data_IF_751285506888
#
_entry.id   IF_751285506888
#
_cell.length_a   1.000
_cell.length_b   1.000
_cell.length_c   1.000
_cell.angle_alpha   90.00
_cell.angle_beta   90.00
_cell.angle_gamma   90.00
#
_symmetry.space_group_name_H-M   'P 1'
#
loop_
_entity.id
_entity.type
_entity.pdbx_description
1 polymer ?
#
# COMPACT_ATOMS: atom_id res chain seq x y z
N UNK A 1 -1.88 -18.21 46.10
CA UNK A 1 -0.81 -17.43 45.42
C UNK A 1 -0.75 -17.27 44.20
N UNK A 2 -1.18 -16.16 43.56
CA UNK A 2 -0.83 -16.15 42.44
C UNK A 2 -0.65 -17.15 41.40
N UNK A 3 -2.03 -17.75 40.65
CA UNK A 3 -2.23 -18.07 39.14
C UNK A 3 -1.37 -17.11 38.27
N UNK A 4 -0.79 -18.02 37.37
CA UNK A 4 -0.16 -17.70 36.13
C UNK A 4 -1.28 -17.19 35.52
N UNK A 5 -0.93 -16.06 34.76
CA UNK A 5 -2.23 -15.32 34.19
C UNK A 5 -1.99 -15.79 32.50
N UNK A 6 -3.07 -16.24 32.04
CA UNK A 6 -3.27 -17.25 30.99
C UNK A 6 -2.84 -16.22 29.92
N UNK A 7 -1.51 -16.31 29.04
CA UNK A 7 -1.36 -15.66 28.14
C UNK A 7 -2.11 -16.40 26.52
N UNK A 8 -3.28 -15.34 26.62
CA UNK A 8 -4.59 -16.08 25.56
C UNK A 8 -3.76 -16.74 24.01
N UNK A 9 -3.47 -17.77 23.89
CA UNK A 9 -3.16 -17.90 22.75
C UNK A 9 -3.40 -17.70 21.30
N UNK A 10 -3.02 -17.14 20.90
CA UNK A 10 -2.76 -16.38 19.17
C UNK A 10 -3.34 -17.31 18.55
N UNK A 11 -4.56 -17.19 17.90
CA UNK A 11 -5.36 -17.92 17.14
C UNK A 11 -4.53 -17.54 15.61
N UNK A 12 -4.41 -18.95 14.62
CA UNK A 12 -3.80 -18.55 13.13
C UNK A 12 -5.05 -17.40 12.75
N UNK A 13 -4.63 -16.80 11.56
CA UNK A 13 -5.10 -15.99 10.42
C UNK A 13 -5.28 -15.85 9.48
N UNK A 14 -4.16 -16.65 9.07
CA UNK A 14 -4.11 -17.93 7.84
C UNK A 14 -3.71 -18.94 7.41
N UNK A 15 -3.50 -19.45 6.38
CA UNK A 15 -3.30 -21.41 6.57
C UNK A 15 -2.34 -21.56 5.07
N UNK A 16 -1.37 -21.95 5.31
CA UNK A 16 -0.68 -22.76 3.59
C UNK A 16 -1.42 -24.25 3.91
N UNK A 17 -2.05 -24.65 2.74
CA UNK A 17 -2.68 -26.03 2.54
C UNK A 17 -1.60 -26.42 1.91
N UNK A 18 -1.43 -27.72 2.34
CA UNK A 18 -0.45 -28.50 2.16
C UNK A 18 -0.75 -29.15 0.61
N UNK A 19 -0.24 -29.59 -0.79
CA UNK A 19 -1.00 -29.63 -1.72
C UNK A 19 0.02 -30.49 -2.25
N UNK A 20 -0.06 -31.96 -2.52
CA UNK A 20 1.16 -33.00 -3.55
C UNK A 20 0.26 -33.32 -4.27
N UNK A 21 1.11 -33.95 -5.50
CA UNK A 21 0.81 -34.65 -6.72
C UNK A 21 1.85 -35.82 -6.60
N UNK A 22 1.41 -37.25 -7.32
CA UNK A 22 2.43 -38.44 -7.58
C UNK A 22 3.04 -38.45 -9.36
N UNK A 23 2.14 -37.75 -9.88
CA UNK A 23 2.88 -37.65 -11.39
C UNK A 23 2.91 -36.00 -10.98
N UNK A 24 3.96 -35.77 -12.55
CA UNK A 24 3.81 -34.55 -13.03
C UNK A 24 2.03 -33.96 -13.81
N UNK A 25 1.61 -34.93 -14.59
CA UNK A 25 0.35 -34.93 -15.17
C UNK A 25 -1.12 -34.75 -14.39
N UNK A 26 -0.83 -34.84 -13.40
CA UNK A 26 -1.89 -35.27 -12.28
C UNK A 26 -1.84 -33.38 -11.50
N UNK A 27 -3.21 -33.27 -10.97
CA UNK A 27 -3.53 -32.22 -10.85
C UNK A 27 -3.00 -32.12 -9.04
N UNK A 28 -2.69 -31.24 -8.61
CA UNK A 28 -2.12 -31.68 -7.30
C UNK A 28 -3.67 -31.31 -6.16
N UNK A 29 -3.39 -32.02 -5.46
CA UNK A 29 -4.55 -32.39 -4.26
C UNK A 29 -4.13 -32.05 -2.89
N UNK A 30 -5.01 -31.43 -2.18
CA UNK A 30 -5.01 -30.35 -1.02
C UNK A 30 -4.99 -31.56 0.25
N UNK A 31 -3.56 -31.76 0.90
CA UNK A 31 -3.97 -32.63 1.77
C UNK A 31 -4.92 -31.86 3.26
N UNK A 32 -5.16 -33.23 4.14
CA UNK A 32 -5.40 -32.34 5.41
C UNK A 32 -4.09 -31.64 6.41
N UNK A 33 -3.34 -31.43 6.22
CA UNK A 33 -1.96 -30.55 6.13
C UNK A 33 -1.87 -29.17 5.86
N UNK A 34 -1.90 -28.83 7.20
CA UNK A 34 -1.67 -27.10 6.64
C UNK A 34 -0.75 -26.65 7.50
N UNK A 35 -0.15 -25.52 7.36
CA UNK A 35 0.77 -24.25 8.08
C UNK A 35 -0.34 -23.58 8.27
N UNK A 36 0.03 -23.19 9.81
CA UNK A 36 -0.35 -22.19 10.68
C UNK A 36 -0.23 -20.77 10.83
N UNK A 37 -0.80 -20.04 10.09
CA UNK A 37 0.15 -18.45 9.92
C UNK A 37 -0.75 -17.97 10.98
N UNK A 38 0.47 -16.95 11.92
CA UNK A 38 -0.23 -15.95 13.16
C UNK A 38 -0.23 -14.74 13.02
N UNK A 39 -0.65 -14.18 14.08
CA UNK A 39 -0.09 -12.64 13.70
C UNK A 39 0.97 -12.32 13.95
N UNK A 40 1.30 -11.13 12.95
CA UNK A 40 3.00 -10.61 13.36
C UNK A 40 3.96 -11.81 13.27
N UNK A 41 3.62 -12.70 12.86
CA UNK A 41 4.93 -13.79 12.66
C UNK A 41 5.49 -13.97 11.83
N UNK A 42 6.81 -14.00 11.94
CA UNK A 42 7.89 -14.22 10.63
C UNK A 42 8.87 -16.08 11.42
N UNK A 43 8.59 -16.70 9.46
CA UNK A 43 8.92 -18.01 9.57
C UNK A 43 9.32 -18.70 8.61
N UNK A 44 10.35 -19.95 8.87
CA UNK A 44 11.09 -20.65 7.60
C UNK A 44 10.42 -21.62 7.07
N UNK A 45 10.63 -21.92 6.01
CA UNK A 45 9.65 -23.31 5.63
C UNK A 45 11.28 -24.04 4.60
N UNK A 46 11.31 -25.25 4.59
CA UNK A 46 12.64 -25.47 4.16
C UNK A 46 12.96 -26.53 5.03
N UNK A 47 13.87 -27.88 4.11
CA UNK A 47 14.60 -28.79 4.77
C UNK A 47 15.34 -28.90 5.83
N UNK A 48 15.83 -27.51 7.12
CA UNK A 48 16.72 -27.77 8.05
C UNK A 48 15.36 -27.74 8.81
N UNK A 49 16.44 -28.33 9.87
CA UNK A 49 15.55 -28.10 11.35
C UNK A 49 15.38 -27.13 11.79
N UNK A 50 16.48 -25.97 11.53
CA UNK A 50 16.37 -24.90 11.82
C UNK A 50 14.66 -23.80 11.09
N UNK A 51 14.02 -24.83 10.36
CA UNK A 51 12.93 -24.03 9.61
C UNK A 51 11.60 -24.43 11.02
N UNK A 52 10.81 -23.36 11.17
CA UNK A 52 9.65 -23.88 11.64
C UNK A 52 8.64 -24.83 10.86
N UNK A 53 9.00 -24.78 10.09
CA UNK A 53 7.92 -25.95 8.80
C UNK A 53 8.88 -26.65 8.22
N UNK A 54 9.40 -27.70 8.11
CA UNK A 54 10.33 -28.85 7.78
C UNK A 54 9.33 -29.50 6.42
N UNK A 55 10.33 -29.61 5.27
CA UNK A 55 9.86 -30.30 4.30
C UNK A 55 11.08 -31.63 3.85
N UNK A 56 10.95 -33.02 3.95
CA UNK A 56 12.00 -33.32 3.68
C UNK A 56 12.11 -33.68 2.33
N UNK A 57 11.62 -33.21 1.39
CA UNK A 57 11.66 -33.20 -0.28
C UNK A 57 13.28 -32.80 -0.29
N UNK A 58 13.65 -34.07 -1.02
CA UNK A 58 14.96 -33.50 -1.42
C UNK A 58 15.13 -32.50 -2.40
N UNK A 59 14.59 -32.01 -3.17
CA UNK A 59 14.22 -31.02 -4.15
C UNK A 59 14.07 -29.28 -3.18
N UNK A 60 13.95 -29.58 -2.32
CA UNK A 60 13.50 -28.01 -1.13
C UNK A 60 15.18 -28.12 -0.33
N UNK A 61 15.30 -26.81 -0.43
CA UNK A 61 16.29 -26.48 -0.13
C UNK A 61 15.95 -26.14 1.53
N UNK A 62 17.29 -26.15 1.92
CA UNK A 62 17.85 -26.12 3.27
C UNK A 62 16.71 -25.30 3.99
N UNK A 63 16.80 -23.84 3.70
CA UNK A 63 16.09 -22.50 4.12
C UNK A 63 15.34 -21.90 2.14
N UNK A 64 13.94 -22.01 2.07
CA UNK A 64 13.66 -22.33 0.72
C UNK A 64 12.53 -21.67 0.30
N UNK A 65 11.55 -20.67 1.39
CA UNK A 65 10.94 -20.10 1.61
C UNK A 65 10.83 -19.06 3.33
N UNK A 66 10.73 -17.79 3.01
CA UNK A 66 10.47 -17.24 4.43
C UNK A 66 9.48 -16.39 4.06
N UNK A 67 8.18 -16.50 5.83
CA UNK A 67 7.13 -15.84 5.45
C UNK A 67 6.87 -14.79 6.42
N UNK A 68 6.25 -13.95 6.23
CA UNK A 68 6.05 -12.68 7.15
C UNK A 68 4.18 -11.78 7.03
N UNK A 69 4.23 -12.10 8.22
CA UNK A 69 2.59 -11.64 8.47
C UNK A 69 2.86 -10.48 9.26
N UNK A 70 1.95 -9.53 8.68
CA UNK A 70 1.99 -8.21 9.15
C UNK A 70 0.19 -8.25 9.58
N UNK A 71 -0.55 -7.53 10.43
CA UNK A 71 -1.46 -7.25 11.08
C UNK A 71 -1.43 -5.50 11.78
N UNK A 72 -2.45 -4.60 10.96
CA UNK A 72 -2.39 -3.10 11.44
C UNK A 72 -2.66 -2.78 12.78
N UNK A 73 -4.47 -3.51 13.09
CA UNK A 73 -4.56 -3.90 13.97
C UNK A 73 -4.82 -5.04 14.79
N UNK A 74 -4.85 -5.02 16.33
CA UNK A 74 -5.04 -6.33 16.79
C UNK A 74 -6.47 -5.79 17.83
N UNK A 75 -7.32 -5.95 16.77
CA UNK A 75 -8.79 -5.67 17.66
C UNK A 75 -9.96 -5.80 16.04
N UNK A 76 -11.17 -6.11 16.34
CA UNK A 76 -11.52 -5.51 15.16
C UNK A 76 -11.99 -4.19 15.26
N UNK A 77 -11.31 -3.23 14.82
CA UNK A 77 -11.45 -2.03 13.91
C UNK A 77 -12.13 -1.80 12.65
N UNK A 78 -12.88 -1.00 12.63
CA UNK A 78 -13.78 -0.35 11.33
C UNK A 78 -13.62 -0.56 10.31
N UNK A 79 -12.16 -1.14 10.46
CA UNK A 79 -11.40 -0.72 9.17
C UNK A 79 -11.37 -2.23 8.12
N UNK A 80 -11.52 -2.64 9.18
CA UNK A 80 -11.40 -5.03 8.63
C UNK A 80 -10.29 -5.35 7.68
N UNK A 81 -9.17 -4.69 7.35
CA UNK A 81 -7.96 -4.64 6.32
C UNK A 81 -7.42 -6.30 6.66
N UNK A 82 -7.63 -7.11 6.10
CA UNK A 82 -7.42 -8.68 5.95
C UNK A 82 -5.70 -8.21 6.38
N UNK A 83 -5.50 -9.73 6.95
CA UNK A 83 -3.63 -10.02 7.51
C UNK A 83 -3.19 -10.19 6.30
N UNK A 84 -2.11 -9.06 5.69
CA UNK A 84 -1.01 -9.10 4.81
C UNK A 84 0.16 -10.20 4.82
N UNK A 85 0.37 -11.05 4.14
CA UNK A 85 1.21 -12.47 4.08
C UNK A 85 1.98 -12.27 3.29
N UNK A 86 3.77 -11.90 3.01
CA UNK A 86 4.45 -11.68 2.21
C UNK A 86 5.27 -12.61 2.56
N UNK A 87 6.06 -13.37 1.15
CA UNK A 87 6.65 -14.60 1.26
C UNK A 87 7.59 -14.24 0.35
N UNK A 88 8.86 -14.67 0.43
CA UNK A 88 10.61 -14.55 -0.08
C UNK A 88 11.17 -15.64 -0.35
N UNK A 89 11.40 -15.70 -1.67
CA UNK A 89 12.25 -17.14 -2.02
C UNK A 89 13.44 -16.77 -1.40
N UNK A 90 13.51 -17.96 -0.80
CA UNK A 90 15.52 -18.26 -0.14
C UNK A 90 16.16 -19.30 -1.00
N UNK A 91 15.58 -19.92 -1.89
CA UNK A 91 15.55 -21.29 -2.56
C UNK A 91 16.87 -20.69 -3.56
N UNK A 92 17.31 -22.05 -3.94
CA UNK A 92 18.73 -22.68 -5.27
C UNK A 92 17.63 -22.51 -6.43
N UNK A 93 16.97 -23.19 -7.00
CA UNK A 93 16.06 -24.02 -7.76
C UNK A 93 15.22 -23.12 -8.10
N UNK A 94 14.31 -21.97 -7.00
CA UNK A 94 13.25 -21.15 -7.31
C UNK A 94 12.03 -21.91 -7.33
N UNK A 95 11.16 -20.94 -6.72
CA UNK A 95 9.50 -21.38 -6.13
C UNK A 95 8.64 -20.60 -7.47
N UNK A 96 7.80 -21.31 -7.75
CA UNK A 96 6.86 -21.09 -9.05
C UNK A 96 5.15 -20.81 -8.35
N UNK A 97 5.13 -19.33 -8.36
CA UNK A 97 4.01 -18.49 -8.01
C UNK A 97 2.76 -18.89 -8.85
N UNK A 98 1.55 -19.42 -8.70
CA UNK A 98 0.35 -19.24 -9.36
C UNK A 98 -0.61 -18.19 -8.64
N UNK A 99 -0.62 -17.04 -9.83
CA UNK A 99 -2.03 -16.21 -9.06
C UNK A 99 -3.14 -16.84 -9.42
N UNK A 100 -4.00 -16.90 -8.01
CA UNK A 100 -5.50 -16.97 -8.37
C UNK A 100 -6.43 -15.84 -9.32
N UNK A 101 -6.81 -16.36 -10.41
CA UNK A 101 -7.74 -15.67 -11.21
C UNK A 101 -9.26 -16.44 -11.07
N UNK A 102 -9.83 -15.40 -11.07
CA UNK A 102 -11.31 -15.95 -11.36
C UNK A 102 -11.99 -16.51 -12.86
N UNK A 103 -11.08 -16.05 -13.89
CA UNK A 103 -11.51 -16.61 -15.11
C UNK A 103 -10.46 -18.11 -15.82
N UNK A 104 -9.68 -18.13 -14.99
CA UNK A 104 -8.57 -19.37 -15.37
C UNK A 104 -8.66 -20.17 -14.22
N UNK A 105 -8.72 -21.37 -14.54
CA UNK A 105 -8.29 -22.42 -13.19
C UNK A 105 -6.98 -22.35 -13.06
N UNK A 106 -6.17 -22.35 -13.58
CA UNK A 106 -4.78 -21.90 -13.17
C UNK A 106 -3.95 -21.32 -14.56
N UNK A 107 -3.35 -19.99 -14.13
CA UNK A 107 -2.53 -19.16 -15.02
C UNK A 107 -1.38 -19.50 -15.07
N UNK A 108 -0.61 -19.07 -16.00
CA UNK A 108 0.78 -19.66 -15.92
C UNK A 108 1.76 -19.12 -14.70
N UNK A 109 2.49 -20.01 -14.17
CA UNK A 109 3.54 -19.89 -13.10
C UNK A 109 4.44 -19.12 -13.61
N UNK A 110 4.53 -17.57 -12.55
CA UNK A 110 6.11 -16.97 -12.39
C UNK A 110 6.91 -17.50 -11.79
N UNK A 111 8.16 -17.77 -11.99
CA UNK A 111 9.45 -18.31 -11.41
C UNK A 111 9.46 -17.12 -10.48
N UNK A 112 9.50 -17.09 -9.15
CA UNK A 112 9.96 -16.32 -8.13
C UNK A 112 11.70 -17.00 -8.10
N UNK A 113 12.65 -15.86 -7.51
CA UNK A 113 14.08 -15.82 -6.84
C UNK A 113 14.11 -15.09 -6.16
N UNK A 114 15.40 -15.54 -5.15
CA UNK A 114 15.82 -14.51 -4.35
C UNK A 114 15.94 -13.04 -4.98
N UNK A 115 15.75 -12.74 -6.16
CA UNK A 115 15.58 -11.48 -6.62
C UNK A 115 14.20 -10.40 -6.83
N UNK A 116 13.19 -11.64 -6.59
CA UNK A 116 11.85 -11.03 -7.07
C UNK A 116 11.28 -10.67 -5.55
N UNK A 117 12.03 -10.71 -4.54
CA UNK A 117 12.46 -9.83 -3.40
C UNK A 117 10.51 -10.35 -2.36
N UNK A 118 10.31 -9.64 -1.39
CA UNK A 118 9.08 -9.90 -0.49
C UNK A 118 7.57 -9.88 -1.74
N UNK A 119 7.11 -10.77 -1.92
CA UNK A 119 5.69 -10.46 -2.31
C UNK A 119 4.70 -10.95 -1.67
N UNK A 120 3.38 -10.01 -1.43
CA UNK A 120 2.50 -10.35 -1.03
C UNK A 120 1.79 -11.42 -1.42
N UNK A 121 0.87 -12.28 -0.88
CA UNK A 121 -0.12 -13.06 -1.35
C UNK A 121 -1.72 -12.86 -0.96
N UNK A 122 -2.53 -13.32 -2.40
CA UNK A 122 -3.71 -13.67 -2.09
C UNK A 122 -4.08 -14.81 -2.28
N UNK A 123 -5.45 -14.22 -1.54
CA UNK A 123 -5.85 -15.72 -1.66
C UNK A 123 -6.48 -16.66 -2.46
N UNK A 124 -6.19 -17.87 -2.55
CA UNK A 124 -5.87 -18.62 -3.53
C UNK A 124 -4.71 -18.92 -3.99
N UNK A 125 -3.76 -18.09 -4.18
CA UNK A 125 -2.12 -18.15 -4.28
C UNK A 125 -1.84 -19.17 -4.15
N UNK A 126 -1.13 -20.18 -5.29
CA UNK A 126 -0.20 -21.44 -4.99
C UNK A 126 1.33 -21.25 -5.41
N UNK A 127 2.16 -21.57 -4.01
CA UNK A 127 3.36 -21.78 -4.44
C UNK A 127 4.09 -22.88 -4.87
N UNK A 128 3.92 -23.76 -5.54
CA UNK A 128 4.62 -24.80 -6.00
C UNK A 128 6.92 -24.50 -5.94
N UNK A 129 7.18 -25.14 -4.74
CA UNK A 129 7.70 -25.34 -4.13
C UNK A 129 8.95 -26.51 -4.55
N UNK A 130 8.38 -27.56 -5.26
CA UNK A 130 8.97 -29.08 -5.48
C UNK A 130 7.87 -29.41 -6.52
N UNK A 131 8.75 -30.49 -7.66
CA UNK A 131 7.66 -31.03 -8.38
C UNK A 131 6.47 -31.55 -8.06
N UNK A 132 6.67 -32.48 -6.79
CA UNK A 132 5.09 -32.89 -6.35
C UNK A 132 4.90 -32.16 -5.04
N UNK A 133 5.18 -30.87 -4.80
CA UNK A 133 5.07 -30.08 -3.51
C UNK A 133 4.36 -28.48 -3.67
N UNK A 134 3.17 -28.31 -3.68
CA UNK A 134 2.79 -27.09 -3.57
C UNK A 134 1.96 -26.58 -2.44
N UNK A 135 1.92 -25.33 -2.00
CA UNK A 135 1.40 -24.75 -0.87
C UNK A 135 0.50 -23.63 -1.17
N UNK A 136 -1.22 -24.12 -0.94
CA UNK A 136 -2.40 -22.83 -1.55
C UNK A 136 -2.60 -22.37 -0.17
N UNK A 137 -2.26 -20.81 -0.32
CA UNK A 137 -2.70 -19.39 0.35
C UNK A 137 -4.04 -19.82 0.63
N UNK A 138 -4.37 -19.48 2.15
CA UNK A 138 -5.87 -18.98 2.13
C UNK A 138 -6.24 -18.41 3.67
N UNK A 139 -7.19 -17.15 3.80
CA UNK A 139 -7.58 -16.77 5.22
C UNK A 139 -7.89 -17.57 5.82
N UNK A 140 -7.63 -17.35 7.23
CA UNK A 140 -9.18 -17.82 8.36
C UNK A 140 -10.41 -17.50 7.94
N UNK A 141 -11.26 -18.45 8.04
CA UNK A 141 -13.05 -18.30 7.71
C UNK A 141 -13.79 -17.72 8.86
N UNK A 142 -12.45 -17.24 9.84
CA UNK A 142 -13.23 -16.21 11.04
C UNK A 142 -13.23 -14.51 9.98
N UNK A 143 -11.96 -14.44 9.25
CA UNK A 143 -11.13 -13.04 8.39
C UNK A 143 -11.79 -13.22 7.48
N UNK A 144 -13.62 -12.64 7.33
CA UNK A 144 -14.06 -12.26 6.09
C UNK A 144 -13.20 -11.04 5.43
N UNK A 145 -13.06 -11.17 4.49
CA UNK A 145 -12.02 -10.01 3.75
C UNK A 145 -12.77 -9.23 3.69
N UNK A 146 -13.22 -8.25 4.12
CA UNK A 146 -14.04 -6.41 4.26
C UNK A 146 -14.34 -6.28 2.72
N UNK A 147 -15.72 -6.40 2.67
CA UNK A 147 -16.24 -5.99 1.38
C UNK A 147 -15.98 -4.69 0.98
N UNK A 148 -14.66 -3.88 1.35
CA UNK A 148 -14.31 -2.78 0.77
C UNK A 148 -13.56 -3.39 -0.96
N UNK A 149 -14.12 -3.46 -1.59
CA UNK A 149 -13.80 -3.49 -3.06
C UNK A 149 -14.05 -2.72 -4.21
N UNK A 150 -13.50 -2.51 -5.13
CA UNK A 150 -13.46 -1.35 -6.28
C UNK A 150 -15.06 -1.39 -6.51
N UNK A 151 -15.88 -0.40 -6.47
CA UNK A 151 -16.96 -0.15 -6.85
C UNK A 151 -17.15 -0.26 -8.43
N UNK A 152 -18.30 -0.86 -8.96
CA UNK A 152 -18.38 -1.80 -10.41
C UNK A 152 -18.07 -0.86 -11.22
N UNK A 153 -18.13 0.39 -10.92
CA UNK A 153 -18.15 1.96 -11.89
C UNK A 153 -16.23 1.90 -12.18
N UNK A 154 -15.58 2.03 -10.58
CA UNK A 154 -14.27 1.70 -10.49
C UNK A 154 -13.57 0.28 -11.39
N UNK A 155 -14.35 -0.31 -11.34
CA UNK A 155 -13.74 -2.05 -11.75
C UNK A 155 -13.80 -1.55 -13.75
N UNK A 156 -14.85 -0.79 -14.04
CA UNK A 156 -15.52 -0.36 -15.05
C UNK A 156 -14.61 -0.12 -15.82
N UNK A 157 -13.74 1.16 -14.91
CA UNK A 157 -12.93 2.34 -15.67
C UNK A 157 -11.41 1.48 -15.27
N UNK A 158 -10.96 0.70 -14.74
CA UNK A 158 -10.14 -0.45 -13.94
C UNK A 158 -9.49 -1.41 -15.60
N UNK A 159 -10.48 -1.26 -16.32
CA UNK A 159 -10.57 -2.41 -17.23
C UNK A 159 -10.18 -1.71 -18.80
N UNK A 160 -10.22 -0.44 -18.40
CA UNK A 160 -9.29 0.18 -19.73
C UNK A 160 -8.05 0.12 -19.86
N UNK A 161 -7.26 -0.19 -18.52
CA UNK A 161 -5.97 -0.47 -18.21
C UNK A 161 -5.88 -1.62 -17.83
N UNK A 162 -6.54 -2.48 -17.90
CA UNK A 162 -6.18 -4.08 -17.80
C UNK A 162 -5.17 -4.79 -18.16
N UNK A 163 -4.88 -4.34 -19.48
CA UNK A 163 -3.60 -4.48 -20.94
C UNK A 163 -2.25 -4.76 -19.76
N UNK A 164 -2.13 -3.73 -19.05
CA UNK A 164 -0.80 -2.94 -18.24
C UNK A 164 -1.09 -3.21 -17.02
N UNK A 165 -2.10 -2.84 -16.41
CA UNK A 165 -2.25 -3.20 -14.33
C UNK A 165 -3.46 -4.04 -14.32
N UNK A 166 -3.43 -4.79 -13.45
CA UNK A 166 -4.81 -5.39 -12.71
C UNK A 166 -4.79 -5.29 -11.30
N UNK A 167 -5.80 -4.33 -10.65
CA UNK A 167 -6.15 -4.23 -9.25
C UNK A 167 -6.79 -5.46 -8.77
N UNK A 168 -5.86 -5.65 -7.24
CA UNK A 168 -6.56 -6.77 -6.76
C UNK A 168 -7.68 -6.00 -5.96
N UNK A 169 -8.35 -7.22 -5.68
CA UNK A 169 -9.49 -6.93 -4.18
C UNK A 169 -8.83 -6.88 -2.89
N UNK A 170 -7.19 -7.21 -2.95
CA UNK A 170 -6.71 -6.64 -1.66
C UNK A 170 -6.70 -5.26 -1.25
N UNK A 171 -6.85 -4.95 -0.14
CA UNK A 171 -7.16 -3.87 0.51
C UNK A 171 -5.91 -3.61 1.13
N UNK A 172 -4.26 -2.68 1.33
CA UNK A 172 -3.52 -2.67 1.64
C UNK A 172 -3.59 -1.33 3.10
N UNK A 173 -4.74 -0.83 2.85
CA UNK A 173 -4.97 0.73 3.73
C UNK A 173 -6.37 1.71 3.09
N UNK A 174 -6.98 1.89 4.41
CA UNK A 174 -8.03 3.10 4.28
C UNK A 174 -7.82 4.41 4.37
N UNK A 175 -7.61 5.45 3.66
CA UNK A 175 -7.22 6.87 4.48
C UNK A 175 -8.21 7.61 4.33
N UNK A 176 -8.18 9.22 5.18
CA UNK A 176 -8.60 10.12 4.33
C UNK A 176 -8.42 10.96 3.57
N UNK A 177 -7.44 9.94 2.25
CA UNK A 177 -7.49 10.68 0.92
C UNK A 177 -8.01 9.36 0.09
N UNK A 178 -8.75 8.54 0.29
CA UNK A 178 -8.79 7.49 -0.92
C UNK A 178 -8.22 5.76 -0.45
N UNK A 179 -8.84 4.92 -1.26
CA UNK A 179 -8.84 3.75 -0.66
C UNK A 179 -7.35 3.32 -1.11
N UNK A 180 -6.65 2.37 -0.67
CA UNK A 180 -5.35 1.50 -1.59
C UNK A 180 -5.43 0.46 -1.53
N UNK A 181 -5.51 0.17 -3.07
CA UNK A 181 -5.32 -1.35 -3.13
C UNK A 181 -4.05 -1.86 -3.49
N UNK A 182 -3.84 -3.08 -3.03
CA UNK A 182 -2.41 -4.18 -4.19
C UNK A 182 -2.77 -3.83 -5.96
N UNK A 183 -2.05 -3.98 -6.46
CA UNK A 183 -2.15 -3.60 -7.84
C UNK A 183 -0.70 -4.76 -8.56
N UNK A 184 -1.06 -5.19 -9.89
CA UNK A 184 0.27 -6.12 -10.52
C UNK A 184 0.43 -5.41 -11.71
N UNK A 185 1.57 -4.80 -11.85
CA UNK A 185 2.14 -4.67 -12.92
C UNK A 185 2.22 -6.20 -14.34
N UNK A 186 1.32 -6.08 -14.99
CA UNK A 186 1.12 -7.35 -15.71
C UNK A 186 2.51 -7.89 -16.23
N UNK A 187 3.25 -6.64 -17.05
CA UNK A 187 4.93 -7.58 -18.09
C UNK A 187 5.63 -7.57 -16.79
N UNK A 188 5.64 -6.88 -15.84
CA UNK A 188 7.46 -7.74 -14.79
C UNK A 188 6.63 -8.21 -13.88
N UNK A 189 4.83 -8.23 -13.77
CA UNK A 189 4.70 -9.49 -12.25
C UNK A 189 4.47 -8.46 -10.89
N UNK A 190 5.50 -7.24 -10.94
CA UNK A 190 6.06 -6.48 -9.75
C UNK A 190 4.47 -5.86 -9.12
N UNK A 191 4.59 -6.36 -7.91
CA UNK A 191 3.33 -5.48 -7.17
C UNK A 191 3.50 -4.13 -6.71
N UNK A 192 2.47 -3.70 -6.87
CA UNK A 192 2.49 -1.77 -6.28
C UNK A 192 1.23 -1.50 -5.15
N UNK A 193 1.26 -0.41 -5.04
CA UNK A 193 -0.07 0.45 -4.55
C UNK A 193 -0.33 0.84 -5.39
N UNK A 194 -1.41 1.12 -5.66
CA UNK A 194 -3.15 1.57 -6.22
C UNK A 194 -4.14 2.47 -5.62
N UNK A 195 -3.64 3.94 -4.84
CA UNK A 195 -4.29 4.50 -4.65
C UNK A 195 -5.78 5.25 -4.89
N UNK A 196 -6.92 4.83 -4.57
CA UNK A 196 -7.87 5.27 -5.74
C UNK A 196 -8.61 6.58 -5.02
N UNK A 197 -8.33 7.69 -5.85
CA UNK A 197 -8.98 8.88 -5.22
C UNK A 197 -10.20 9.14 -6.09
N UNK A 198 -11.56 9.19 -5.40
CA UNK A 198 -12.74 9.86 -5.66
C UNK A 198 -13.12 11.52 -6.01
N UNK A 199 -12.89 11.87 -7.34
CA UNK A 199 -13.07 12.96 -8.07
C UNK A 199 -14.12 13.76 -7.32
N UNK A 200 -14.43 14.19 -6.03
CA UNK A 200 -15.78 15.48 -5.78
C UNK A 200 -15.56 16.18 -6.79
N UNK A 201 -16.77 16.20 -7.47
CA UNK A 201 -17.19 17.15 -8.41
C UNK A 201 -17.53 18.83 -8.04
N UNK A 202 -16.76 19.91 -8.04
CA UNK A 202 -16.83 21.21 -7.27
C UNK A 202 -18.19 21.91 -7.78
N UNK A 203 -19.49 21.19 -8.08
CA UNK A 203 -20.18 21.75 -8.17
C UNK A 203 -21.13 21.31 -6.95
N UNK A 204 -20.77 20.47 -6.42
CA UNK A 204 -21.44 20.17 -4.72
C UNK A 204 -21.32 20.87 -3.73
N UNK A 205 -19.95 21.60 -3.70
CA UNK A 205 -19.10 22.80 -2.52
C UNK A 205 -20.02 23.79 -2.58
N UNK A 206 -20.67 24.45 -4.11
CA UNK A 206 -21.15 25.55 -4.30
C UNK A 206 -22.62 26.05 -3.70
N UNK A 207 -23.50 24.97 -3.81
CA UNK A 207 -24.85 24.95 -3.46
C UNK A 207 -24.90 25.67 -2.27
N UNK A 208 -24.41 25.32 -1.10
CA UNK A 208 -24.72 26.14 0.30
C UNK A 208 -24.14 27.21 0.55
N UNK A 209 -23.97 28.37 -0.61
CA UNK A 209 -23.98 29.44 -0.07
C UNK A 209 -23.79 30.37 -1.47
N UNK A 210 -25.05 30.61 -1.84
CA UNK A 210 -25.66 32.10 -2.85
C UNK A 210 -27.41 31.60 -3.04
N UNK A 211 -27.97 31.68 -2.26
CA UNK A 211 -29.49 32.00 -2.37
C UNK A 211 -29.50 33.44 -2.81
N UNK A 212 -29.58 33.51 -4.41
CA UNK A 212 -29.41 34.42 -5.15
C UNK A 212 -30.06 34.56 -6.76
N UNK A 213 -30.93 34.64 -7.15
CA UNK A 213 -31.67 35.33 -8.26
C UNK A 213 -31.44 34.63 -9.08
N UNK A 214 -32.48 33.76 -10.08
CA UNK A 214 -32.50 33.29 -10.63
C UNK A 214 -32.60 34.56 -12.26
N UNK A 215 -32.12 34.53 -13.45
CA UNK A 215 -32.01 35.62 -14.44
C UNK A 215 -31.77 34.58 -15.65
N UNK A 216 -32.69 34.55 -16.59
CA UNK A 216 -32.52 33.94 -17.80
C UNK A 216 -31.82 34.64 -18.31
N UNK A 217 -30.46 33.63 -18.82
CA UNK A 217 -29.50 33.91 -20.34
C UNK A 217 -29.55 32.90 -21.28
N UNK A 218 -29.99 33.27 -22.45
CA UNK A 218 -29.92 32.28 -23.26
C UNK A 218 -28.22 32.61 -23.65
N UNK A 219 -27.52 31.22 -23.64
CA UNK A 219 -26.68 30.81 -23.88
C UNK A 219 -26.28 29.51 -25.04
N UNK A 220 -25.91 30.11 -26.29
CA UNK A 220 -25.80 28.67 -27.02
C UNK A 220 -25.61 27.54 -26.68
N UNK A 221 -25.45 25.85 -27.54
CA UNK A 221 -25.24 25.39 -27.18
C UNK A 221 -23.50 25.29 -27.58
N UNK A 222 -22.72 25.51 -26.05
CA UNK A 222 -21.22 24.86 -26.30
C UNK A 222 -21.01 23.60 -26.29
N UNK A 223 -20.57 23.62 -27.41
CA UNK A 223 -20.02 22.25 -27.97
C UNK A 223 -19.67 21.44 -26.74
N UNK A 224 -19.70 20.47 -27.21
CA UNK A 224 -19.29 18.93 -25.74
C UNK A 224 -18.06 18.81 -25.84
N UNK A 225 -17.30 18.66 -26.56
CA UNK A 225 -15.58 19.32 -26.65
C UNK A 225 -15.44 19.94 -25.63
N UNK A 226 -15.66 21.33 -26.04
CA UNK A 226 -15.31 22.83 -25.20
C UNK A 226 -16.05 22.30 -23.96
N UNK A 227 -16.43 21.90 -23.66
CA UNK A 227 -16.96 21.30 -22.35
C UNK A 227 -15.89 20.03 -21.53
N UNK A 228 -15.74 19.24 -22.58
CA UNK A 228 -14.99 18.57 -22.01
C UNK A 228 -13.22 18.69 -21.52
N UNK A 229 -12.74 19.44 -22.53
CA UNK A 229 -11.26 20.44 -21.95
C UNK A 229 -11.32 21.15 -21.07
N UNK A 230 -12.65 22.36 -20.60
CA UNK A 230 -12.62 22.80 -19.80
C UNK A 230 -12.80 22.03 -18.49
N UNK A 231 -13.39 20.96 -18.74
CA UNK A 231 -13.44 20.02 -17.17
C UNK A 231 -12.17 18.96 -16.83
N UNK A 232 -11.55 18.73 -18.01
CA UNK A 232 -10.16 18.19 -17.59
C UNK A 232 -9.22 19.58 -17.51
N UNK A 233 -8.94 20.34 -17.22
CA UNK A 233 -8.30 21.48 -17.01
C UNK A 233 -8.28 21.54 -16.08
N UNK A 234 -9.78 21.70 -15.38
CA UNK A 234 -10.51 22.30 -14.15
C UNK A 234 -10.36 21.19 -13.02
N UNK A 235 -9.94 19.82 -13.62
CA UNK A 235 -9.26 18.44 -12.73
C UNK A 235 -8.25 18.47 -12.11
N UNK A 236 -7.39 19.24 -13.52
CA UNK A 236 -5.94 18.84 -13.17
C UNK A 236 -5.65 20.08 -12.34
N UNK A 237 -6.40 21.34 -11.84
CA UNK A 237 -6.01 22.43 -10.71
C UNK A 237 -6.87 21.70 -9.63
N UNK A 238 -7.44 20.80 -9.44
CA UNK A 238 -8.33 20.20 -8.38
C UNK A 238 -6.84 19.65 -7.05
N UNK A 239 -7.43 19.92 -5.74
CA UNK A 239 -6.65 19.63 -4.75
C UNK A 239 -6.39 18.07 -4.77
N UNK A 240 -7.28 17.14 -5.59
CA UNK A 240 -7.55 15.58 -5.48
C UNK A 240 -5.88 15.32 -6.52
N UNK A 241 -5.92 16.77 -7.59
CA UNK A 241 -4.34 16.10 -8.44
C UNK A 241 -3.12 16.32 -7.87
N UNK A 242 -3.12 17.29 -6.61
CA UNK A 242 -1.99 17.13 -6.42
C UNK A 242 -0.56 16.25 -5.88
N UNK A 243 -1.17 15.49 -5.40
CA UNK A 243 -0.13 14.20 -5.07
C UNK A 243 0.25 13.62 -6.36
N UNK A 244 -0.29 13.45 -7.41
CA UNK A 244 0.48 13.26 -8.46
C UNK A 244 1.44 14.42 -9.15
N UNK A 245 0.97 15.76 -9.23
CA UNK A 245 1.59 16.84 -9.89
C UNK A 245 2.98 17.06 -8.90
N UNK A 246 2.97 15.93 -7.55
CA UNK A 246 4.23 16.32 -6.60
C UNK A 246 4.87 14.97 -6.57
N UNK A 247 4.61 14.23 -6.77
CA UNK A 247 5.48 12.85 -6.45
C UNK A 247 5.95 12.79 -8.67
N UNK A 248 5.15 13.18 -9.83
CA UNK A 248 6.01 13.04 -10.70
C UNK A 248 7.37 13.86 -11.07
N UNK A 249 7.98 14.73 -9.79
CA UNK A 249 9.32 15.16 -10.25
C UNK A 249 10.45 14.85 -9.10
N UNK A 250 9.36 13.53 -8.21
CA UNK A 250 10.67 13.18 -6.96
C UNK A 250 11.22 12.19 -7.46
N UNK A 251 12.08 11.79 -7.17
CA UNK A 251 13.14 10.55 -7.20
C UNK A 251 14.30 10.23 -6.15
N UNK A 252 13.78 9.77 -4.87
CA UNK A 252 14.52 9.61 -3.91
C UNK A 252 14.29 8.39 -3.05
N UNK A 253 15.61 7.51 -2.25
CA UNK A 253 14.93 6.44 -2.20
C UNK A 253 14.01 6.40 -0.60
N UNK A 254 14.29 7.65 -0.08
CA UNK A 254 13.73 7.74 1.49
C UNK A 254 12.16 8.26 1.17
N UNK A 255 11.56 8.57 -0.56
CA UNK A 255 10.18 8.58 -1.08
C UNK A 255 9.96 8.09 -1.40
N UNK A 256 8.05 7.56 -1.55
CA UNK A 256 7.64 6.94 -2.58
C UNK A 256 7.79 7.02 -4.05
N UNK A 257 8.14 6.20 -4.68
CA UNK A 257 7.94 6.05 -6.05
C UNK A 257 6.64 6.00 -6.52
N UNK A 258 6.53 6.88 -7.37
CA UNK A 258 5.09 6.80 -8.27
C UNK A 258 6.11 6.09 -9.57
N UNK A 259 4.85 5.08 -9.77
CA UNK A 259 4.88 4.63 -10.95
C UNK A 259 4.22 4.83 -12.16
N UNK A 260 2.91 4.89 -11.68
CA UNK A 260 1.89 5.86 -13.54
C UNK A 260 0.31 6.07 -12.96
N UNK A 261 0.00 7.28 -13.21
CA UNK A 261 -1.60 7.32 -12.74
C UNK A 261 -2.40 7.27 -14.14
N UNK A 262 -3.68 6.61 -13.80
CA UNK A 262 -5.03 7.12 -14.63
C UNK A 262 -5.88 7.75 -13.66
N UNK A 263 -6.94 8.43 -14.71
CA UNK A 263 -7.83 9.30 -14.25
C UNK A 263 -8.63 8.98 -15.54
N UNK A 264 -10.09 9.12 -14.66
CA UNK A 264 -11.02 9.88 -15.41
C UNK A 264 -11.90 11.20 -14.55
N UNK A 265 -13.44 11.48 -15.07
CA UNK A 265 -14.05 12.76 -14.65
C UNK A 265 -14.21 12.55 -12.92
N UNK A 266 -14.58 11.11 -12.99
CA UNK A 266 -14.75 10.69 -11.24
C UNK A 266 -13.68 10.10 -10.32
N UNK A 267 -12.90 9.57 -11.18
CA UNK A 267 -11.53 8.72 -10.41
C UNK A 267 -10.32 9.11 -10.94
N UNK A 268 -9.40 8.85 -9.77
CA UNK A 268 -7.75 8.61 -9.91
C UNK A 268 -7.33 7.70 -9.31
N UNK A 269 -6.77 6.90 -10.37
CA UNK A 269 -5.73 5.72 -10.03
C UNK A 269 -4.08 5.54 -9.91
N UNK A 270 -4.25 6.36 -8.99
CA UNK A 270 -1.78 6.55 -8.64
C UNK A 270 -1.54 5.08 -8.53
N UNK A 271 -1.02 4.91 -9.14
CA UNK A 271 0.21 3.61 -8.86
C UNK A 271 1.71 3.81 -8.10
N UNK A 272 1.92 3.62 -7.17
CA UNK A 272 2.87 3.99 -6.39
C UNK A 272 4.06 2.30 -5.96
N UNK A 273 5.41 2.31 -5.50
CA UNK A 273 6.17 1.24 -5.18
C UNK A 273 5.13 0.90 -4.10
N UNK A 274 5.01 -0.83 -3.77
CA UNK A 274 4.53 -0.84 -2.10
C UNK A 274 5.41 -1.21 -1.69
N UNK A 275 5.35 -0.48 -0.79
CA UNK A 275 6.47 -0.95 0.30
C UNK A 275 5.73 -1.93 1.59
N UNK A 276 6.49 -2.86 1.62
CA UNK A 276 6.79 -4.16 2.34
C UNK A 276 6.93 -4.48 4.06
N UNK A 277 6.54 -3.31 4.94
CA UNK A 277 6.61 -3.76 6.53
C UNK A 277 5.84 -3.24 7.27
N UNK A 278 4.55 -2.49 6.62
CA UNK A 278 3.40 -1.45 7.36
C UNK A 278 4.30 -0.30 7.73
N UNK A 279 4.33 0.32 8.60
CA UNK A 279 4.06 2.08 8.89
C UNK A 279 4.94 2.07 9.76
N UNK A 280 5.94 3.00 10.41
CA UNK A 280 6.97 3.25 11.80
C UNK A 280 6.05 3.17 12.87
N UNK A 281 4.75 3.59 13.02
CA UNK A 281 4.17 3.10 14.24
C UNK A 281 3.81 1.90 14.76
N UNK A 282 3.40 1.13 13.77
CA UNK A 282 3.29 -0.43 13.78
C UNK A 282 4.53 -0.87 13.93
N UNK A 283 5.84 -0.60 13.45
CA UNK A 283 6.96 -1.26 13.80
C UNK A 283 7.41 -1.08 15.00
N UNK A 284 7.32 0.46 15.63
CA UNK A 284 7.89 0.81 16.71
C UNK A 284 7.07 -0.26 18.02
N UNK A 285 5.85 -0.46 18.07
CA UNK A 285 4.76 -1.12 18.71
C UNK A 285 5.43 -2.57 18.24
N UNK A 286 5.75 -3.41 17.65
CA UNK A 286 6.33 -4.21 17.37
C UNK A 286 7.51 -4.70 18.23
N UNK A 287 8.37 -3.65 18.11
CA UNK A 287 9.59 -4.10 18.95
C UNK A 287 9.42 -3.71 20.34
N UNK A 288 8.32 -3.48 20.98
CA UNK A 288 8.45 -2.97 22.66
C UNK A 288 7.96 -1.75 22.75
N UNK A 289 7.37 -1.02 21.58
CA UNK A 289 7.13 0.32 22.02
C UNK A 289 8.02 1.52 22.00
N UNK A 290 9.91 1.18 22.11
CA UNK A 290 10.43 1.67 22.05
C UNK A 290 12.23 1.15 21.19
N UNK A 291 12.25 2.15 20.05
CA UNK A 291 13.39 1.92 19.52
C UNK A 291 14.76 2.25 20.03
N UNK A 292 16.00 1.37 19.90
CA UNK A 292 17.54 1.63 20.31
C UNK A 292 17.95 3.08 20.55
N UNK A 293 18.73 3.35 20.73
CA UNK A 293 19.42 4.88 19.80
C UNK A 293 19.72 4.83 18.86
N UNK A 294 20.22 4.30 18.10
CA UNK A 294 21.59 3.40 17.14
C UNK A 294 20.20 3.32 16.12
N UNK A 295 18.98 2.60 16.54
CA UNK A 295 17.94 2.37 15.13
C UNK A 295 17.23 3.85 14.98
N UNK A 296 17.03 4.69 15.97
CA UNK A 296 15.79 5.89 15.98
C UNK A 296 17.06 6.87 15.12
N UNK A 297 18.55 6.70 15.43
CA UNK A 297 19.23 7.03 14.85
C UNK A 297 19.41 7.06 12.93
N UNK A 298 19.10 6.09 12.45
CA UNK A 298 19.14 5.68 11.35
C UNK A 298 17.98 5.87 10.77
N UNK A 299 17.06 5.65 11.22
CA UNK A 299 15.66 6.09 11.20
C UNK A 299 15.36 7.61 10.70
N UNK A 300 15.74 7.87 12.13
CA UNK A 300 15.79 9.60 11.71
C UNK A 300 16.61 10.54 10.28
N UNK A 301 17.90 9.67 10.35
CA UNK A 301 18.75 10.00 9.56
C UNK A 301 18.17 9.92 7.99
N UNK A 302 17.43 8.73 7.77
CA UNK A 302 16.94 8.46 6.33
C UNK A 302 15.45 9.51 6.36
N UNK A 303 14.90 9.45 7.06
CA UNK A 303 13.30 10.39 7.36
C UNK A 303 14.28 12.10 6.93
N UNK A 304 15.04 12.63 7.68
CA UNK A 304 15.81 13.95 7.24
C UNK A 304 16.19 13.57 5.84
N UNK A 305 16.93 13.27 5.51
CA UNK A 305 17.14 13.00 4.39
C UNK A 305 16.72 13.22 2.87
N UNK A 306 15.14 12.32 2.93
CA UNK A 306 13.73 12.69 1.99
C UNK A 306 13.25 14.12 2.59
N UNK A 307 13.48 14.78 3.20
CA UNK A 307 12.73 15.85 4.32
C UNK A 307 14.05 16.69 3.59
N UNK A 308 15.03 16.81 3.56
CA UNK A 308 15.57 17.50 2.56
C UNK A 308 16.14 17.30 1.18
N UNK A 309 15.79 16.52 0.31
CA UNK A 309 15.71 16.74 -1.02
C UNK A 309 14.29 17.26 -1.53
N UNK A 310 12.69 16.88 -1.05
CA UNK A 310 11.86 17.79 -1.20
C UNK A 310 11.77 19.54 -0.46
N UNK A 311 12.62 19.99 0.48
CA UNK A 311 12.68 21.19 0.79
C UNK A 311 13.61 21.71 -0.77
N UNK A 312 15.35 21.16 -0.68
CA UNK A 312 15.90 21.47 -1.70
C UNK A 312 14.75 21.78 -3.27
N UNK A 313 13.31 21.29 -3.03
CA UNK A 313 12.56 21.44 -4.35
C UNK A 313 11.64 22.41 -3.88
N UNK A 314 11.04 23.23 -2.97
CA UNK A 314 10.26 23.87 -2.27
C UNK A 314 9.15 23.46 -1.53
N UNK A 315 9.20 21.91 -2.25
CA UNK A 315 8.03 20.99 -1.70
C UNK A 315 8.05 21.06 0.15
N UNK A 316 7.05 21.10 0.30
CA UNK A 316 6.38 20.92 1.93
C UNK A 316 5.51 19.88 2.18
N UNK A 317 6.00 18.81 2.97
CA UNK A 317 4.81 17.29 3.04
C UNK A 317 3.66 17.91 3.91
N UNK A 318 4.22 18.36 5.39
CA UNK A 318 2.57 19.30 5.78
C UNK A 318 1.83 18.31 6.81
N UNK A 319 1.89 16.56 6.88
CA UNK A 319 1.15 16.11 7.56
C UNK A 319 2.50 14.56 8.09
N UNK A 320 3.55 14.96 7.88
CA UNK A 320 4.70 14.30 8.52
C UNK A 320 4.27 13.57 9.99
N UNK A 321 4.60 12.08 9.92
CA UNK A 321 4.14 11.44 11.13
C UNK A 321 4.28 10.00 10.99
N UNK A 322 4.28 9.11 12.00
CA UNK A 322 4.35 7.82 11.85
C UNK A 322 4.04 6.99 10.77
N UNK A 323 2.92 7.32 11.15
CA UNK A 323 1.69 6.73 9.96
C UNK A 323 1.41 6.75 8.46
N UNK A 324 2.43 8.04 8.09
CA UNK A 324 2.64 8.05 6.79
C UNK A 324 4.51 7.97 6.44
N UNK A 325 5.05 7.39 7.76
CA UNK A 325 6.44 6.46 6.78
C UNK A 325 6.59 4.76 7.15
N UNK A 326 6.61 4.41 5.81
CA UNK A 326 6.29 3.04 5.53
C UNK A 326 8.09 2.86 5.93
N UNK A 327 8.02 1.65 6.26
CA UNK A 327 9.19 0.76 6.66
C UNK A 327 9.02 -0.35 5.83
N UNK A 328 10.58 -0.32 5.08
CA UNK A 328 10.66 -1.85 3.93
C UNK A 328 12.03 -2.31 4.93
N UNK A 329 11.82 -3.52 5.11
CA UNK A 329 12.81 -4.99 5.39
C UNK A 329 13.04 -5.96 4.18
N UNK A 330 14.43 -5.73 3.76
CA UNK A 330 14.84 -6.33 2.73
C UNK A 330 16.26 -7.42 3.35
N UNK A 331 16.40 -8.48 2.50
CA UNK A 331 17.82 -9.47 2.92
C UNK A 331 18.90 -8.23 2.93
N UNK A 332 18.88 -7.31 1.57
CA UNK A 332 19.99 -6.49 1.23
C UNK A 332 19.96 -5.36 2.15
N UNK A 333 18.86 -5.11 2.69
CA UNK A 333 18.62 -3.78 3.76
C UNK A 333 17.89 -3.73 4.72
N UNK A 334 18.38 -3.94 5.53
CA UNK A 334 17.68 -4.66 6.81
C UNK A 334 16.72 -3.29 7.35
N UNK A 335 16.88 -2.02 7.38
CA UNK A 335 15.91 -1.10 7.17
C UNK A 335 15.88 0.09 6.54
N UNK A 336 15.00 0.07 5.42
CA UNK A 336 14.43 1.18 4.44
C UNK A 336 13.30 1.89 4.90
N UNK A 337 13.43 3.17 5.29
CA UNK A 337 11.77 4.22 5.22
C UNK A 337 12.14 5.08 4.36
N UNK A 338 10.32 5.16 3.95
CA UNK A 338 10.04 5.84 2.99
C UNK A 338 8.98 6.30 3.33
N UNK A 339 8.78 7.94 2.78
CA UNK A 339 7.59 9.12 3.24
C UNK A 339 6.54 8.68 2.20
N UNK A 340 5.70 8.85 2.88
CA UNK A 340 4.17 8.36 1.77
C UNK A 340 2.77 9.30 2.51
N UNK A 341 2.37 9.36 1.61
CA UNK A 341 0.65 10.26 1.41
C UNK A 341 1.31 12.35 1.10
N UNK A 342 1.28 12.00 0.30
CA UNK A 342 2.00 13.33 -0.46
C UNK A 342 0.49 14.32 -0.94
N UNK A 343 -1.11 13.73 -0.16
CA UNK A 343 -2.27 14.38 -0.63
C UNK A 343 -2.56 15.69 0.25
N UNK A 344 -1.27 15.78 1.40
CA UNK A 344 -1.51 17.08 1.94
C UNK A 344 0.57 18.41 1.42
N UNK A 345 0.64 17.35 0.55
CA UNK A 345 1.73 18.48 0.25
C UNK A 345 1.51 19.44 -0.32
N UNK A 346 2.72 20.80 -0.54
CA UNK A 346 2.74 21.49 -1.05
C UNK A 346 3.68 22.40 -1.82
N UNK A 347 4.26 22.93 -3.28
CA UNK A 347 4.84 23.45 -3.19
C UNK A 347 4.79 24.91 -3.12
N UNK A 348 6.10 25.77 -2.55
CA UNK A 348 6.14 26.78 -1.94
C UNK A 348 6.28 27.86 -2.90
N UNK A 349 5.11 28.52 -3.68
CA UNK A 349 5.46 29.48 -4.93
C UNK A 349 6.79 30.42 -4.33
N UNK A 350 7.59 30.54 -5.23
CA UNK A 350 8.71 31.21 -5.59
C UNK A 350 7.96 32.88 -5.49
N UNK A 351 9.23 33.75 -5.14
CA UNK A 351 8.56 35.00 -4.74
C UNK A 351 7.88 35.49 -6.55
N UNK A 352 6.85 36.01 -7.25
CA UNK A 352 6.07 36.39 -8.13
C UNK A 352 6.55 37.73 -9.05
N UNK A 353 7.86 37.70 -8.27
CA UNK A 353 8.35 39.15 -8.85
C UNK A 353 9.54 38.98 -8.34
N UNK A 354 10.86 39.67 -9.46
CA UNK A 354 11.93 40.15 -8.80
C UNK A 354 12.13 41.33 -7.84
N UNK A 355 12.16 40.82 -6.31
CA UNK A 355 12.73 41.54 -5.71
C UNK A 355 11.75 41.73 -4.59
N UNK A 356 10.93 40.91 -4.13
CA UNK A 356 10.12 40.21 -3.24
C UNK A 356 10.83 39.02 -2.04
N UNK A 357 11.24 39.27 -1.64
CA UNK A 357 12.35 38.01 -0.59
C UNK A 357 11.40 37.12 0.16
N UNK A 358 10.47 37.65 0.59
CA UNK A 358 8.89 37.02 1.43
C UNK A 358 8.85 35.52 0.54
N UNK A 359 9.57 34.46 0.90
CA UNK A 359 8.65 33.05 0.77
C UNK A 359 7.43 33.19 1.67
N UNK A 360 6.32 32.75 0.72
CA UNK A 360 4.72 33.18 1.40
C UNK A 360 4.41 32.35 2.11
N UNK A 361 4.39 33.06 3.63
CA UNK A 361 3.77 31.90 4.82
C UNK A 361 2.57 31.27 4.58
N UNK A 362 2.36 29.84 4.92
CA UNK A 362 1.39 29.13 4.54
C UNK A 362 0.47 28.56 5.93
N UNK A 363 -0.62 29.44 5.35
CA UNK A 363 -1.58 29.82 6.48
C UNK A 363 -3.36 28.51 6.30
N UNK A 364 -2.59 27.66 5.51
CA UNK A 364 -3.77 26.75 5.52
C UNK A 364 -3.70 25.49 6.50
N UNK A 365 -4.40 24.84 7.08
CA UNK A 365 -4.92 24.75 8.52
C UNK A 365 -4.85 23.16 7.86
N UNK A 366 -3.93 22.15 7.67
CA UNK A 366 -3.79 20.72 6.76
C UNK A 366 -3.07 19.40 8.08
N UNK A 367 -3.10 18.49 7.87
CA UNK A 367 -2.79 17.76 8.42
C UNK A 367 -3.27 17.04 9.94
N UNK A 368 -2.21 16.34 10.48
CA UNK A 368 -3.23 15.76 12.02
C UNK A 368 -2.24 16.51 13.10
N UNK A 369 -3.67 17.21 14.10
CA UNK A 369 -2.95 18.00 14.82
C UNK A 369 -2.25 18.05 16.02
N UNK A 370 -2.57 16.66 16.21
CA UNK A 370 -1.32 16.02 17.42
C UNK A 370 0.20 16.53 17.16
N UNK A 371 0.52 16.19 15.75
CA UNK A 371 1.98 16.36 15.45
C UNK A 371 2.26 17.82 14.13
N UNK A 372 1.48 18.98 14.68
CA UNK A 372 0.83 19.84 14.26
C UNK A 372 2.12 20.93 14.92
N UNK A 373 2.94 21.19 14.17
CA UNK A 373 4.17 22.70 14.77
C UNK A 373 3.18 23.67 15.86
N UNK A 374 3.76 24.13 16.63
CA UNK A 374 3.57 24.67 17.92
C UNK A 374 2.93 26.08 17.49
N UNK A 375 3.18 26.49 16.30
CA UNK A 375 3.23 27.86 15.37
C UNK A 375 1.69 27.97 14.65
N UNK A 376 1.44 26.42 13.97
CA UNK A 376 0.17 26.12 13.74
C UNK A 376 -0.79 26.14 14.59
N UNK A 377 -0.83 25.88 15.42
CA UNK A 377 -1.77 25.38 16.76
C UNK A 377 -2.22 27.02 17.41
N UNK A 378 -0.90 27.63 17.76
CA UNK A 378 -1.36 28.85 18.18
C UNK A 378 -2.26 30.10 17.43
N UNK A 379 -2.02 29.38 16.08
CA UNK A 379 -2.45 30.70 14.80
C UNK A 379 -4.24 29.95 15.09
N UNK A 380 -4.67 28.26 15.34
CA UNK A 380 -5.74 27.99 15.36
C UNK A 380 -6.42 28.54 16.88
N UNK A 381 -5.85 28.99 18.01
CA UNK A 381 -6.02 29.07 19.24
C UNK A 381 -6.77 30.69 19.54
N UNK A 382 -5.87 31.31 18.42
CA UNK A 382 -5.53 32.74 17.92
C UNK A 382 -7.07 33.65 17.04
N UNK A 383 -7.74 32.51 16.10
CA UNK A 383 -8.63 32.53 15.11
C UNK A 383 -10.02 32.11 15.68
N UNK A 384 -9.94 32.16 16.35
CA UNK A 384 -11.16 31.32 17.69
C UNK A 384 -11.64 32.58 18.60
#
# INVERSE_FOLDING_TARGET
MAGIGDVGAKKPVAFLDVCSRTSPEEEFQCTNSTLDIYPNADFYFGRSDACQYQCPDPTVSNKHLHFHCIIFEEGVSENNIPPLVYVEDLSTNGTYLARASRDVKWPLEQRLSRRSGKILLNAGDRLRVSPTLALQFRYSSTIAPSSCRLSDWQRRQAELFADRYTITDQIVGCGGHGEVFVAIHNKSQRQLACKVVEILSPNLTKKSSLKGNAEQRNGSPISHRHRNRLHTENILESLQFREFEILKDLDHPNIVRLEKVFWSASTIFIFQELVTSGDLFSYIEGQGGKLSDTDSAIILHQILKGVEYMHDRDIVHRDLKPDNILVSTSTDCPLRIVITDFGSCRRIEGPKSPGSEAKKRMHTIVGTLEYAAPFVVSFVLMCK
#
